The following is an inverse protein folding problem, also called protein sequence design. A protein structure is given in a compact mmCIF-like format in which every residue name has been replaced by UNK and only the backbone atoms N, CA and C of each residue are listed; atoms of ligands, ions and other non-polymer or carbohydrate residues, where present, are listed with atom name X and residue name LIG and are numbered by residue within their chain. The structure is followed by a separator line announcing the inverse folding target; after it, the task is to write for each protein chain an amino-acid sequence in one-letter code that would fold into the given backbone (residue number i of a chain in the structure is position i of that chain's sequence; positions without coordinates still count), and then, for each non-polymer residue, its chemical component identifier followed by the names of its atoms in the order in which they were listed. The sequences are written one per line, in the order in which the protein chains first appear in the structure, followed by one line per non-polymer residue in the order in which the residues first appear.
data_IF_796598468841
#
_entry.id   IF_796598468841
#
_cell.length_a   1.000
_cell.length_b   1.000
_cell.length_c   1.000
_cell.angle_alpha   90.00
_cell.angle_beta   90.00
_cell.angle_gamma   90.00
#
_symmetry.space_group_name_H-M   'P 1'
#
loop_
_entity.id
_entity.type
_entity.pdbx_description
1 polymer ?
#
# COMPACT_ATOMS: atom_id res chain seq x y z
N UNK A 1 24.09 -30.56 -22.26
CA UNK A 1 23.89 -30.89 -21.02
C UNK A 1 22.81 -31.86 -20.83
N UNK A 2 23.38 -32.84 -19.92
CA UNK A 2 22.20 -34.88 -20.06
C UNK A 2 21.64 -34.41 -18.65
N UNK A 3 20.15 -35.00 -19.12
CA UNK A 3 19.61 -34.63 -18.09
C UNK A 3 19.95 -35.30 -16.55
N UNK A 4 19.11 -34.16 -15.95
CA UNK A 4 19.61 -34.01 -14.48
C UNK A 4 17.96 -35.08 -13.58
N UNK A 5 18.67 -35.96 -13.23
CA UNK A 5 17.66 -36.62 -12.42
C UNK A 5 17.70 -36.75 -10.98
N UNK A 6 16.52 -36.04 -10.55
CA UNK A 6 16.38 -35.51 -8.70
C UNK A 6 15.54 -37.37 -8.66
N UNK A 7 15.74 -37.81 -7.66
CA UNK A 7 15.40 -38.98 -7.18
C UNK A 7 14.04 -38.45 -5.92
N UNK A 8 13.08 -37.75 -6.88
CA UNK A 8 11.85 -37.08 -6.18
C UNK A 8 10.98 -37.01 -7.28
N UNK A 9 10.06 -37.76 -7.33
CA UNK A 9 8.34 -37.67 -7.78
C UNK A 9 8.21 -36.78 -7.37
N UNK A 10 7.72 -35.38 -7.53
CA UNK A 10 6.44 -34.34 -7.40
C UNK A 10 5.86 -34.28 -8.39
N UNK A 11 4.61 -34.61 -7.98
CA UNK A 11 3.09 -34.92 -8.59
C UNK A 11 3.10 -33.42 -9.73
N UNK A 12 2.72 -33.35 -10.64
CA UNK A 12 2.50 -31.79 -11.14
C UNK A 12 1.45 -31.44 -10.60
N UNK A 13 1.51 -30.42 -9.69
CA UNK A 13 0.51 -29.67 -9.06
C UNK A 13 0.63 -28.20 -9.35
N UNK A 14 -0.30 -26.93 -9.24
CA UNK A 14 -0.43 -26.02 -9.68
C UNK A 14 1.11 -25.23 -9.49
N UNK A 15 1.52 -25.60 -7.89
CA UNK A 15 2.44 -24.78 -7.24
C UNK A 15 2.67 -25.72 -5.78
N UNK A 16 3.78 -25.47 -5.16
CA UNK A 16 4.14 -25.75 -4.12
C UNK A 16 4.47 -25.09 -2.55
N UNK A 17 3.82 -25.48 -1.49
CA UNK A 17 3.97 -25.14 -0.07
C UNK A 17 2.20 -24.29 -0.01
N UNK A 18 1.82 -24.34 -1.24
CA UNK A 18 0.03 -23.25 -1.36
C UNK A 18 -0.62 -24.00 -0.34
N UNK A 19 -1.16 -23.17 1.00
CA UNK A 19 -2.69 -23.72 2.11
C UNK A 19 -3.69 -22.92 1.55
N UNK A 20 -4.06 -23.41 0.34
CA UNK A 20 -5.52 -22.16 0.22
C UNK A 20 -6.13 -23.51 -0.41
N UNK A 21 -7.52 -22.46 0.12
CA UNK A 21 -8.98 -23.09 -0.34
C UNK A 21 -9.06 -23.97 -1.24
N UNK A 22 -8.99 -22.40 -2.63
CA UNK A 22 -9.05 -22.60 -4.31
C UNK A 22 -7.99 -23.03 -4.76
N UNK A 23 -7.66 -23.93 -5.63
CA UNK A 23 -6.47 -24.18 -6.26
C UNK A 23 -5.73 -22.98 -6.68
N UNK A 24 -4.45 -22.65 -6.69
CA UNK A 24 -3.50 -21.79 -6.74
C UNK A 24 -2.27 -22.15 -7.05
N UNK A 25 -1.41 -20.98 -7.90
CA UNK A 25 -0.14 -21.64 -8.39
C UNK A 25 1.14 -20.88 -8.02
N UNK A 26 2.25 -21.49 -7.91
CA UNK A 26 3.42 -20.51 -7.54
C UNK A 26 4.06 -21.40 -6.24
N UNK A 27 4.18 -20.22 -4.84
CA UNK A 27 5.13 -20.75 -3.74
C UNK A 27 4.07 -20.00 -2.20
N UNK A 28 3.96 -20.91 -1.72
CA UNK A 28 3.67 -20.70 -0.03
C UNK A 28 2.35 -20.06 0.23
N UNK A 29 1.56 -19.76 -0.21
CA UNK A 29 0.55 -18.96 -0.80
C UNK A 29 -0.89 -19.12 0.23
N UNK A 30 -1.24 -19.01 0.91
CA UNK A 30 -2.35 -19.00 1.43
C UNK A 30 -4.08 -18.08 1.54
N UNK A 31 -4.62 -18.74 2.56
CA UNK A 31 -5.77 -18.21 2.58
C UNK A 31 -7.01 -19.13 1.45
N UNK A 32 -8.15 -18.72 0.76
CA UNK A 32 -9.18 -18.78 0.23
C UNK A 32 -8.72 -19.17 -0.78
N UNK A 33 -7.72 -18.78 -1.72
CA UNK A 33 -7.59 -19.31 -3.16
C UNK A 33 -7.86 -18.18 -3.82
N UNK A 34 -7.29 -19.03 -5.47
CA UNK A 34 -7.46 -18.25 -6.81
C UNK A 34 -6.23 -17.30 -6.56
N UNK A 35 -5.15 -17.82 -6.47
CA UNK A 35 -3.76 -16.78 -6.33
C UNK A 35 -2.54 -17.64 -6.72
N UNK A 36 -1.92 -16.53 -7.36
CA UNK A 36 -0.22 -17.03 -7.57
C UNK A 36 0.53 -16.08 -7.57
N UNK A 37 1.68 -16.64 -7.70
CA UNK A 37 3.07 -16.01 -6.94
C UNK A 37 3.55 -16.49 -5.99
N UNK A 38 4.33 -15.49 -5.32
CA UNK A 38 5.04 -15.63 -3.72
C UNK A 38 4.62 -15.13 -2.53
N UNK A 39 4.00 -16.15 -1.81
CA UNK A 39 4.02 -15.59 -0.42
C UNK A 39 2.18 -14.75 -0.60
N UNK A 40 1.56 -15.17 -1.33
CA UNK A 40 0.70 -13.87 -1.00
C UNK A 40 -0.67 -14.61 -0.11
N UNK A 41 -1.50 -13.81 0.66
CA UNK A 41 -2.89 -14.05 1.54
C UNK A 41 -3.68 -13.71 1.24
N UNK A 42 -4.91 -14.76 1.00
CA UNK A 42 -6.04 -13.56 0.69
C UNK A 42 -6.73 -14.75 -0.56
N UNK A 43 -7.58 -14.05 -1.15
CA UNK A 43 -8.30 -14.48 -2.33
C UNK A 43 -7.95 -14.10 -3.93
N UNK A 44 -7.36 -14.58 -5.21
CA UNK A 44 -7.69 -13.92 -6.47
C UNK A 44 -6.23 -12.61 -6.48
N UNK A 45 -5.50 -12.73 -5.77
CA UNK A 45 -4.54 -12.06 -5.88
C UNK A 45 -3.24 -12.47 -6.41
N UNK A 46 -2.39 -11.99 -7.46
CA UNK A 46 -1.13 -12.03 -8.14
C UNK A 46 0.12 -11.66 -7.76
N UNK A 47 0.98 -11.75 -7.83
CA UNK A 47 2.70 -11.45 -7.49
C UNK A 47 2.83 -11.85 -5.77
N UNK A 48 3.46 -11.08 -5.62
CA UNK A 48 4.49 -11.55 -4.25
C UNK A 48 3.66 -10.91 -3.14
N UNK A 49 3.92 -11.11 -1.74
CA UNK A 49 3.17 -10.70 -0.51
C UNK A 49 2.52 -10.11 -0.25
N UNK A 50 1.29 -9.94 -1.44
CA UNK A 50 0.05 -9.16 -1.23
C UNK A 50 -0.94 -9.79 -0.16
N UNK A 51 -1.50 -9.16 0.65
CA UNK A 51 -2.57 -9.34 1.85
C UNK A 51 -3.94 -8.97 1.18
N UNK A 52 -4.59 -10.11 0.93
CA UNK A 52 -6.26 -9.69 0.75
C UNK A 52 -6.72 -10.09 2.15
N UNK A 53 -7.51 -9.22 3.10
CA UNK A 53 -8.03 -9.88 4.50
C UNK A 53 -9.24 -10.24 3.79
N UNK A 54 -9.99 -9.91 2.59
CA UNK A 54 -11.38 -10.35 2.31
C UNK A 54 -11.37 -11.42 1.51
N UNK A 55 -11.88 -12.93 1.33
CA UNK A 55 -11.83 -13.56 0.49
C UNK A 55 -13.19 -13.51 -0.84
N UNK A 56 -14.09 -12.18 -0.43
CA UNK A 56 -15.11 -11.79 -1.20
C UNK A 56 -14.66 -11.38 -2.15
N UNK A 57 -13.83 -10.14 -1.92
CA UNK A 57 -12.95 -8.86 -2.53
C UNK A 57 -11.63 -8.33 -2.80
N UNK A 58 -11.12 -10.14 -2.50
CA UNK A 58 -9.88 -10.20 -2.85
C UNK A 58 -9.57 -10.10 -4.69
N UNK A 59 -8.80 -9.47 -4.90
CA UNK A 59 -8.64 -8.80 -6.56
C UNK A 59 -7.41 -8.05 -6.62
N UNK A 60 -6.41 -8.27 -6.73
CA UNK A 60 -5.03 -7.36 -7.21
C UNK A 60 -3.66 -8.39 -8.01
N UNK A 61 -2.95 -7.13 -8.07
CA UNK A 61 -1.97 -7.55 -8.04
C UNK A 61 -0.59 -6.73 -8.01
N UNK A 62 0.93 -7.64 -8.27
CA UNK A 62 1.79 -6.79 -7.58
C UNK A 62 2.57 -7.03 -6.19
N UNK A 63 3.21 -6.01 -5.89
CA UNK A 63 4.27 -6.62 -4.32
C UNK A 63 3.66 -5.90 -2.87
N UNK A 64 3.52 -6.47 -2.40
CA UNK A 64 3.35 -6.03 -0.70
C UNK A 64 2.16 -5.01 0.00
N UNK A 65 1.13 -5.21 -1.62
CA UNK A 65 0.21 -4.38 -1.31
C UNK A 65 -1.06 -5.24 0.00
N UNK A 66 -1.96 -4.22 0.85
CA UNK A 66 -2.52 -4.58 1.97
C UNK A 66 -4.01 -4.26 1.52
N UNK A 67 -4.92 -4.76 1.95
CA UNK A 67 -6.46 -4.41 1.31
C UNK A 67 -7.12 -5.57 -0.07
N UNK A 68 -7.66 -4.75 -0.49
CA UNK A 68 -9.07 -5.17 -1.97
C UNK A 68 -8.29 -4.36 -2.87
N UNK A 69 -8.79 -5.12 -3.85
CA UNK A 69 -8.62 -4.28 -5.39
C UNK A 69 -7.88 -3.11 -5.83
N UNK A 70 -6.24 -3.92 -5.73
CA UNK A 70 -5.34 -3.31 -5.76
C UNK A 70 -4.43 -3.69 -6.88
N UNK A 71 -3.24 -2.95 -7.60
CA UNK A 71 -2.07 -2.87 -8.28
C UNK A 71 -1.17 -2.50 -8.09
N UNK A 72 0.01 -2.83 -7.92
CA UNK A 72 1.69 -2.25 -7.87
C UNK A 72 1.73 -2.36 -6.79
N UNK A 73 2.14 -1.54 -6.29
CA UNK A 73 3.67 -1.49 -5.06
C UNK A 73 3.58 -1.28 -3.64
N UNK A 74 3.02 -1.87 -2.57
CA UNK A 74 3.09 -1.35 -0.97
C UNK A 74 1.84 0.09 -1.13
N UNK A 75 0.94 -0.75 -1.79
CA UNK A 75 -0.59 0.02 -1.59
C UNK A 75 -1.25 -0.71 -0.55
N UNK A 76 -1.78 0.61 0.42
CA UNK A 76 -3.01 -0.29 1.69
C UNK A 76 -4.32 0.45 1.34
N UNK A 77 -5.07 -0.06 1.44
CA UNK A 77 -6.42 0.17 1.48
C UNK A 77 -7.43 -0.60 0.17
N UNK A 78 -8.34 -0.14 -0.49
CA UNK A 78 -9.03 -0.56 -1.39
C UNK A 78 -9.28 0.01 -2.68
N UNK A 79 -9.08 -0.15 -4.11
CA UNK A 79 -9.26 0.34 -5.04
C UNK A 79 -8.01 1.33 -5.62
N UNK A 80 -6.69 0.49 -5.40
CA UNK A 80 -5.66 1.68 -5.35
C UNK A 80 -4.63 0.87 -6.76
N UNK A 81 -3.96 1.66 -7.13
CA UNK A 81 -3.11 1.48 -8.10
C UNK A 81 -2.17 2.31 -7.75
N UNK A 82 -0.94 1.66 -8.17
CA UNK A 82 0.66 2.46 -8.42
C UNK A 82 1.79 1.99 -7.31
N UNK A 83 2.14 3.24 -6.60
CA UNK A 83 3.54 2.99 -5.17
C UNK A 83 3.24 3.70 -3.95
N UNK A 84 3.18 3.06 -2.69
CA UNK A 84 3.03 3.63 -1.78
C UNK A 84 1.51 4.50 -1.74
N UNK A 85 0.17 3.82 -2.06
CA UNK A 85 -0.69 4.90 -1.51
C UNK A 85 -1.53 4.22 -0.60
N UNK A 86 -2.39 5.09 0.24
CA UNK A 86 -2.87 4.57 1.23
C UNK A 86 -4.13 5.17 1.22
N UNK A 87 -5.42 4.69 1.65
CA UNK A 87 -6.89 4.73 1.86
C UNK A 87 -6.92 5.44 3.34
N UNK A 88 -7.75 6.23 3.34
CA UNK A 88 -8.73 6.91 4.55
C UNK A 88 -10.08 6.21 4.65
N UNK A 89 -10.91 5.09 3.64
CA UNK A 89 -11.54 4.53 3.79
C UNK A 89 -10.87 2.86 4.05
N UNK A 90 -12.45 2.05 5.11
CA UNK A 90 -12.35 1.10 5.44
C UNK A 90 -12.15 0.09 4.31
N UNK A 91 -11.40 -1.19 4.50
CA UNK A 91 -10.78 -1.92 3.73
C UNK A 91 -12.15 -2.51 2.32
N UNK A 92 -13.48 -2.37 2.96
CA UNK A 92 -14.80 -2.89 1.67
C UNK A 92 -15.31 -2.12 0.88
N UNK A 93 -14.56 -0.09 1.13
CA UNK A 93 -14.89 0.55 0.28
C UNK A 93 -13.78 0.94 -0.53
N UNK A 94 -14.00 1.25 -1.81
CA UNK A 94 -12.94 1.45 -3.01
C UNK A 94 -12.82 3.32 -2.88
N UNK A 95 -11.66 3.43 -2.51
CA UNK A 95 -10.43 4.58 -2.20
C UNK A 95 -10.29 5.10 -3.61
N UNK A 96 -10.36 4.55 -5.05
CA UNK A 96 -10.36 4.92 -6.23
C UNK A 96 -8.87 6.15 -6.02
N UNK A 97 -7.80 5.28 -5.44
CA UNK A 97 -6.36 6.23 -5.62
C UNK A 97 -5.76 5.66 -6.78
N UNK A 98 -4.79 6.36 -7.18
CA UNK A 98 -3.58 6.10 -8.56
C UNK A 98 -2.26 6.88 -8.12
N UNK A 99 -1.30 6.58 -8.45
CA UNK A 99 -0.50 7.43 -8.72
C UNK A 99 1.05 6.95 -7.58
N UNK A 100 1.84 7.51 -7.16
CA UNK A 100 3.28 7.96 -6.39
C UNK A 100 2.73 8.40 -4.73
N UNK A 101 2.45 7.50 -3.82
CA UNK A 101 3.23 7.95 -2.65
C UNK A 101 1.52 9.00 -1.86
N UNK A 102 0.67 8.72 -2.58
CA UNK A 102 -1.11 9.40 -1.98
C UNK A 102 -1.48 8.76 -0.82
N UNK A 103 -2.21 9.82 -0.34
CA UNK A 103 -2.98 9.60 1.26
C UNK A 103 -3.82 10.28 0.57
N UNK A 104 -5.58 9.39 0.91
CA UNK A 104 -6.48 9.96 0.74
C UNK A 104 -7.36 9.10 -0.21
N UNK A 105 -8.40 9.74 -0.68
CA UNK A 105 -9.49 9.06 -1.47
C UNK A 105 -9.45 9.85 -2.76
N UNK A 106 -10.24 8.92 -3.66
CA UNK A 106 -10.47 10.09 -5.28
C UNK A 106 -9.31 10.57 -5.74
N UNK A 107 -8.16 10.11 -5.99
CA UNK A 107 -7.23 10.72 -6.24
C UNK A 107 -6.18 10.11 -7.01
N UNK A 108 -5.47 11.07 -7.74
CA UNK A 108 -4.29 10.79 -8.76
C UNK A 108 -3.57 11.63 -8.52
N UNK A 109 -1.81 10.91 -8.39
CA UNK A 109 -0.88 11.77 -9.19
C UNK A 109 0.41 11.17 -8.12
N UNK A 110 1.25 12.12 -7.73
CA UNK A 110 2.59 12.42 -7.02
C UNK A 110 2.73 12.70 -5.93
N UNK A 111 2.31 12.58 -4.70
CA UNK A 111 2.68 13.11 -3.72
C UNK A 111 0.82 13.43 -3.00
N UNK A 112 -0.08 13.17 -3.06
CA UNK A 112 -0.69 14.00 -2.89
C UNK A 112 -1.79 13.28 -1.95
N UNK A 113 -2.69 14.50 -1.14
CA UNK A 113 -3.37 13.69 -0.26
C UNK A 113 -4.48 14.56 0.02
N UNK A 114 -5.44 14.10 0.19
CA UNK A 114 -7.09 14.71 0.94
C UNK A 114 -7.95 13.67 -0.20
N UNK A 115 -9.16 14.56 -0.44
CA UNK A 115 -10.13 13.85 -1.33
C UNK A 115 -9.97 14.87 -2.86
N UNK A 116 -10.89 14.05 -3.67
CA UNK A 116 -11.52 15.23 -4.85
C UNK A 116 -11.30 16.39 -4.88
N UNK A 117 -12.11 17.02 -4.05
CA UNK A 117 -12.63 18.47 -3.53
C UNK A 117 -11.58 18.86 -2.90
N UNK A 118 -10.80 18.78 -1.72
CA UNK A 118 -9.80 18.80 -1.12
C UNK A 118 -8.51 18.35 -1.36
N UNK A 119 -7.53 18.76 -2.55
CA UNK A 119 -6.63 17.89 -2.63
C UNK A 119 -5.20 19.03 -2.21
N UNK A 120 -4.54 18.04 -1.31
CA UNK A 120 -2.84 18.94 -1.30
C UNK A 120 -1.92 17.93 -1.75
N UNK A 121 -0.77 18.74 -1.66
CA UNK A 121 0.34 17.90 -1.99
C UNK A 121 0.83 17.05 -0.61
N UNK A 122 1.76 16.26 -0.34
CA UNK A 122 2.67 15.95 0.98
C UNK A 122 4.07 16.13 0.52
N UNK A 123 4.96 16.93 0.80
CA UNK A 123 5.89 17.66 0.91
C UNK A 123 6.27 17.83 2.28
N UNK A 124 6.90 16.84 2.77
CA UNK A 124 7.49 17.09 4.59
C UNK A 124 8.72 16.57 4.40
N UNK A 125 9.91 17.26 4.86
CA UNK A 125 11.05 16.57 4.79
C UNK A 125 11.34 16.13 6.54
N UNK A 126 11.14 15.53 7.17
CA UNK A 126 11.16 15.09 8.23
C UNK A 126 10.50 14.03 8.90
N UNK A 127 10.72 13.68 10.44
CA UNK A 127 9.46 12.95 10.96
C UNK A 127 8.45 13.18 11.53
N UNK A 128 7.21 12.55 11.08
CA UNK A 128 5.74 12.56 11.73
C UNK A 128 5.17 14.28 11.85
N UNK A 129 5.58 14.63 10.91
CA UNK A 129 4.98 15.95 10.44
C UNK A 129 3.67 15.96 9.45
N UNK A 130 3.02 16.64 10.02
CA UNK A 130 1.07 16.34 9.35
C UNK A 130 1.44 18.28 8.74
N UNK A 131 0.33 17.83 7.16
CA UNK A 131 0.25 19.45 6.27
C UNK A 131 1.39 19.31 5.18
N UNK A 132 1.48 20.83 5.07
CA UNK A 132 2.24 20.63 3.67
C UNK A 132 4.12 21.28 4.08
N UNK A 133 5.07 21.17 3.57
CA UNK A 133 5.92 22.46 3.28
C UNK A 133 6.73 22.02 4.59
N UNK A 134 6.73 21.76 5.45
CA UNK A 134 6.94 21.12 6.72
C UNK A 134 8.62 20.49 6.88
N UNK A 135 9.63 20.81 7.37
CA UNK A 135 11.06 20.44 7.67
C UNK A 135 11.57 20.09 9.12
N UNK A 136 11.59 19.21 9.31
CA UNK A 136 11.94 18.80 10.93
C UNK A 136 11.27 17.65 10.80
N UNK A 137 10.87 18.03 12.48
CA UNK A 137 10.13 17.46 13.30
C UNK A 137 8.88 17.35 13.95
N UNK A 138 7.86 16.45 13.49
CA UNK A 138 6.34 16.79 14.24
C UNK A 138 6.03 18.14 14.04
N UNK A 139 5.67 18.74 13.16
CA UNK A 139 5.14 19.83 13.04
C UNK A 139 3.73 19.39 12.40
N UNK A 140 2.81 20.27 12.97
CA UNK A 140 1.10 19.92 12.00
C UNK A 140 0.91 21.75 11.85
N UNK A 141 0.44 21.95 10.28
CA UNK A 141 0.32 22.88 9.32
C UNK A 141 1.32 22.89 8.89
N UNK A 142 1.04 23.97 7.96
CA UNK A 142 2.10 24.19 6.88
C UNK A 142 3.12 25.22 6.83
N UNK A 143 4.24 24.78 6.23
CA UNK A 143 5.59 25.53 5.88
C UNK A 143 6.51 25.82 7.17
N UNK A 144 6.58 25.09 8.46
CA UNK A 144 7.20 25.02 9.71
C UNK A 144 8.69 24.79 9.22
N UNK A 145 9.84 25.01 9.70
CA UNK A 145 11.22 24.98 9.92
C UNK A 145 11.46 24.26 11.31
N UNK A 146 11.73 23.33 11.70
CA UNK A 146 12.60 22.79 13.28
C UNK A 146 11.22 21.45 14.23
N UNK A 147 10.92 22.03 14.79
CA UNK A 147 10.33 21.32 15.57
C UNK A 147 9.01 21.13 16.45
N UNK A 148 7.93 20.13 16.62
CA UNK A 148 6.85 20.48 17.49
C UNK A 148 6.19 21.65 17.15
N UNK A 149 5.75 22.02 15.96
CA UNK A 149 5.26 23.69 15.50
C UNK A 149 3.73 23.67 15.52
N UNK A 150 2.95 24.25 15.64
CA UNK A 150 1.22 24.01 15.33
C UNK A 150 0.87 25.57 14.50
N UNK A 151 0.36 25.16 13.39
CA UNK A 151 0.20 25.90 12.47
C UNK A 151 1.05 26.31 11.18
N UNK A 152 0.81 27.95 10.88
CA UNK A 152 2.01 28.08 9.83
C UNK A 152 3.16 29.02 9.83
N UNK A 153 4.55 29.03 9.04
CA UNK A 153 5.12 29.98 8.67
C UNK A 153 6.36 29.70 10.36
N UNK A 154 6.29 29.23 10.73
CA UNK A 154 7.21 28.83 11.99
C UNK A 154 8.44 28.85 11.60
N UNK A 155 9.61 29.27 12.31
CA UNK A 155 10.58 28.79 12.54
C UNK A 155 11.36 28.44 13.83
N UNK A 156 12.33 27.12 14.41
CA UNK A 156 12.65 27.18 15.20
C UNK A 156 11.45 25.77 16.49
N UNK A 157 11.17 25.87 17.96
CA UNK A 157 10.83 24.71 18.01
C UNK A 157 9.53 25.45 19.15
N UNK A 158 8.37 24.68 19.14
CA UNK A 158 7.50 24.49 20.24
C UNK A 158 6.64 25.75 20.04
N UNK A 159 6.33 26.22 18.62
CA UNK A 159 5.42 27.20 18.15
C UNK A 159 3.90 27.05 18.25
N UNK A 160 2.89 28.14 18.40
CA UNK A 160 1.46 28.41 18.22
C UNK A 160 1.23 28.86 17.81
N UNK A 161 0.01 29.35 16.17
CA UNK A 161 -0.18 30.29 15.49
C UNK A 161 0.90 30.09 14.22
N UNK A 162 0.85 31.26 13.65
CA UNK A 162 1.26 31.69 12.54
C UNK A 162 2.03 33.22 12.27
N UNK A 163 3.15 33.22 11.75
CA UNK A 163 3.75 34.26 11.40
C UNK A 163 2.68 35.07 10.10
#
# INVERSE_FOLDING_TARGET
LGPVHILIDLPAVPGFGNTTGAPSSGFFNSGAGGVSGFGNVGAMVSGGWNQAPSALLGGGSGVFNAGTLHSGVLNFGSGMSGLFNTSVLGLGAPALVSGLGSVGQQLSGLLASGTALHQGLVLNFGLADVGLGNVGLGNVGDFNLGAGNVGGFNVGGGNIGGN
#
